data_IF_411818373649
#
_entry.id   IF_411818373649
#
_cell.length_a   1.000
_cell.length_b   1.000
_cell.length_c   1.000
_cell.angle_alpha   90.00
_cell.angle_beta   90.00
_cell.angle_gamma   90.00
#
_symmetry.space_group_name_H-M   'P 1'
#
loop_
_entity.id
_entity.type
_entity.pdbx_description
1 polymer ?
#
# COMPACT_ATOMS: atom_id res chain seq x y z
N UNK A 1 29.39 16.59 26.30
CA UNK A 1 29.03 15.19 25.72
C UNK A 1 27.33 14.61 25.64
N UNK A 2 27.00 14.80 24.28
CA UNK A 2 25.93 14.47 23.94
C UNK A 2 25.98 14.47 22.19
N UNK A 3 26.47 13.47 21.52
CA UNK A 3 26.44 13.37 20.48
C UNK A 3 24.65 12.57 20.20
N UNK A 4 23.98 13.14 19.49
CA UNK A 4 22.66 12.78 18.60
C UNK A 4 23.34 11.61 17.86
N UNK A 5 22.78 10.94 17.73
CA UNK A 5 22.63 9.81 16.95
C UNK A 5 22.89 10.33 15.25
N UNK A 6 23.52 10.75 14.35
CA UNK A 6 23.39 10.86 12.90
C UNK A 6 22.77 10.10 12.45
N UNK A 7 21.63 10.16 11.95
CA UNK A 7 20.83 9.42 11.32
C UNK A 7 20.63 10.29 9.44
N UNK A 8 21.92 9.37 8.71
CA UNK A 8 22.05 9.81 7.60
C UNK A 8 20.22 9.89 6.99
N UNK A 9 20.06 10.58 5.94
CA UNK A 9 18.53 11.05 5.25
C UNK A 9 18.95 10.15 3.68
N UNK A 10 19.01 9.01 4.15
CA UNK A 10 19.19 8.14 3.08
C UNK A 10 18.36 6.76 3.29
N UNK A 11 17.67 6.58 4.28
CA UNK A 11 16.91 5.17 4.43
C UNK A 11 15.37 5.59 5.73
N UNK A 12 14.66 6.48 4.63
CA UNK A 12 12.79 6.68 4.96
C UNK A 12 12.68 5.00 4.26
N UNK A 13 12.70 4.43 5.03
CA UNK A 13 11.62 2.94 4.45
C UNK A 13 10.72 2.49 5.69
N UNK A 14 10.32 3.18 6.24
CA UNK A 14 8.82 2.70 6.72
C UNK A 14 7.73 3.56 6.24
N UNK A 15 8.43 4.98 5.25
CA UNK A 15 7.05 6.14 4.75
C UNK A 15 6.18 5.16 3.89
N UNK A 16 7.15 4.45 2.69
CA UNK A 16 6.18 4.20 2.18
C UNK A 16 5.79 2.96 1.88
N UNK A 17 5.37 2.26 2.90
CA UNK A 17 4.94 0.72 3.48
C UNK A 17 3.95 1.91 4.21
N UNK A 18 4.16 3.00 5.23
CA UNK A 18 2.99 3.08 6.03
C UNK A 18 2.02 3.80 4.63
N UNK A 19 2.31 4.68 3.61
CA UNK A 19 1.86 5.22 2.67
C UNK A 19 1.07 4.15 1.97
N UNK A 20 1.42 3.01 1.63
CA UNK A 20 0.87 2.01 0.97
C UNK A 20 -0.36 1.23 1.66
N UNK A 21 -0.17 1.27 3.36
CA UNK A 21 -1.18 0.56 3.92
C UNK A 21 -2.19 1.74 4.19
N UNK A 22 -1.84 3.13 4.19
CA UNK A 22 -3.22 4.44 4.38
C UNK A 22 -3.75 4.43 3.01
N UNK A 23 -3.19 3.94 2.04
CA UNK A 23 -3.88 4.12 0.74
C UNK A 23 -4.73 2.89 0.68
N UNK A 24 -4.15 1.50 0.97
CA UNK A 24 -5.16 0.47 1.45
C UNK A 24 -6.42 0.45 1.96
N UNK A 25 -6.05 1.35 2.87
CA UNK A 25 -7.23 1.80 4.38
C UNK A 25 -8.02 2.05 3.46
N UNK A 26 -7.84 3.67 2.84
CA UNK A 26 -8.95 4.72 2.29
C UNK A 26 -9.64 4.06 0.68
N UNK A 27 -8.83 2.94 0.06
CA UNK A 27 -9.66 2.44 -0.82
C UNK A 27 -10.46 1.23 -0.03
N UNK A 28 -10.58 0.46 0.92
CA UNK A 28 -11.22 -0.45 1.60
C UNK A 28 -11.81 0.52 1.99
N UNK A 29 -12.32 1.68 2.95
CA UNK A 29 -12.92 2.79 3.83
C UNK A 29 -14.18 2.83 2.28
N UNK A 30 -13.62 3.59 1.44
CA UNK A 30 -14.67 4.17 0.44
C UNK A 30 -15.20 3.03 -0.19
N UNK A 31 -14.90 1.49 -0.78
CA UNK A 31 -15.44 0.33 -1.30
C UNK A 31 -16.61 0.19 0.19
N UNK A 32 -15.99 -0.04 1.04
CA UNK A 32 -17.10 -0.33 2.19
C UNK A 32 -18.12 0.70 2.61
N UNK A 33 -17.98 2.07 2.19
CA UNK A 33 -19.18 2.83 2.32
C UNK A 33 -19.90 3.18 0.83
N UNK A 34 -19.63 2.50 0.00
CA UNK A 34 -20.43 2.83 -1.13
C UNK A 34 -21.23 1.76 -1.04
N UNK A 35 -21.07 0.38 -0.69
CA UNK A 35 -21.90 -0.98 -0.46
C UNK A 35 -23.11 -0.58 0.87
N UNK A 36 -22.83 0.44 1.52
CA UNK A 36 -23.94 1.34 2.16
C UNK A 36 -23.36 0.19 3.95
N UNK A 37 -22.05 -0.13 4.16
CA UNK A 37 -21.30 -0.04 5.37
C UNK A 37 -22.03 -1.58 5.74
N UNK A 38 -21.95 -2.50 4.92
CA UNK A 38 -22.34 -4.04 5.72
C UNK A 38 -21.76 -4.12 6.66
N UNK A 39 -22.77 -4.62 7.87
CA UNK A 39 -21.50 -5.00 9.27
C UNK A 39 -20.90 -5.89 8.91
N UNK A 40 -19.83 -6.17 9.63
CA UNK A 40 -18.89 -7.54 9.54
C UNK A 40 -18.20 -7.56 8.18
N UNK A 41 -18.04 -7.04 7.07
CA UNK A 41 -17.58 -6.50 6.00
C UNK A 41 -16.32 -6.28 5.54
N UNK A 42 -16.11 -5.54 7.09
CA UNK A 42 -15.09 -4.19 6.02
C UNK A 42 -13.64 -4.73 6.09
N UNK A 43 -13.75 -6.21 7.03
CA UNK A 43 -12.20 -6.51 6.89
C UNK A 43 -12.41 -7.24 4.93
N UNK A 44 -13.22 -8.05 4.89
CA UNK A 44 -12.74 -8.56 3.58
C UNK A 44 -12.67 -7.63 2.09
N UNK A 45 -13.44 -5.94 2.68
CA UNK A 45 -13.14 -5.06 1.71
C UNK A 45 -11.82 -4.69 1.97
N UNK A 46 -11.28 -4.69 3.65
CA UNK A 46 -10.28 -4.45 3.56
C UNK A 46 -8.82 -5.18 2.40
N UNK A 47 -9.03 -6.60 2.73
CA UNK A 47 -8.03 -7.53 1.80
C UNK A 47 -8.09 -7.29 0.25
N UNK A 48 -9.40 -7.06 0.28
CA UNK A 48 -9.77 -6.74 -1.34
C UNK A 48 -8.74 -5.47 -1.92
N UNK A 49 -9.03 -4.85 -0.89
CA UNK A 49 -8.15 -3.54 -1.07
C UNK A 49 -6.91 -3.57 -1.38
N UNK A 50 -6.19 -4.53 0.00
CA UNK A 50 -4.69 -5.05 -0.11
C UNK A 50 -4.44 -5.74 -1.53
N UNK A 51 -4.91 -6.82 -2.18
CA UNK A 51 -4.36 -7.39 -2.85
C UNK A 51 -4.77 -6.52 -4.71
N UNK A 52 -5.52 -5.51 -4.49
CA UNK A 52 -5.54 -4.59 -5.75
C UNK A 52 -3.96 -3.90 -5.77
N UNK A 53 -3.92 -3.31 -4.42
CA UNK A 53 -2.87 -2.65 -4.43
C UNK A 53 -1.71 -3.40 -4.05
N UNK A 54 -1.45 -4.38 -4.19
CA UNK A 54 -0.11 -5.58 -3.90
C UNK A 54 -0.03 -6.17 -5.50
N UNK A 55 -1.17 -6.05 -5.95
CA UNK A 55 -1.02 -6.46 -7.80
C UNK A 55 -0.40 -5.34 -8.69
N UNK A 56 -1.32 -3.97 -8.34
CA UNK A 56 -0.59 -2.68 -8.78
C UNK A 56 0.95 -2.83 -8.68
N UNK A 57 1.22 -3.18 -7.47
CA UNK A 57 2.84 -3.04 -7.28
C UNK A 57 3.56 -3.87 -8.38
N UNK A 58 2.82 -5.46 -8.15
CA UNK A 58 3.87 -6.37 -8.95
C UNK A 58 3.83 -6.05 -10.55
N UNK A 59 2.73 -5.47 -10.96
CA UNK A 59 2.44 -5.12 -12.22
C UNK A 59 3.20 -4.22 -12.63
N UNK A 60 3.25 -2.67 -12.06
CA UNK A 60 4.37 -2.11 -11.92
C UNK A 60 5.59 -2.25 -11.75
N UNK A 61 6.29 -2.77 -11.21
CA UNK A 61 7.37 -4.03 -11.57
C UNK A 61 7.32 -4.94 -12.73
N UNK A 62 6.26 -5.19 -13.10
CA UNK A 62 6.77 -6.07 -14.29
C UNK A 62 6.87 -5.39 -15.64
N UNK A 63 5.59 -3.77 -15.39
CA UNK A 63 5.73 -3.30 -17.05
C UNK A 63 6.93 -2.26 -16.82
N UNK A 64 8.00 -2.26 -15.79
CA UNK A 64 9.08 -1.49 -15.37
C UNK A 64 10.30 -2.73 -16.00
N UNK A 65 10.08 -3.62 -15.48
CA UNK A 65 11.33 -5.48 -15.86
C UNK A 65 11.07 -4.75 -17.39
N UNK A 66 9.75 -5.00 -18.11
CA UNK A 66 9.24 -4.65 -19.52
C UNK A 66 8.54 -6.18 -19.81
N UNK A 67 7.78 -6.63 -20.18
CA UNK A 67 7.54 -8.03 -21.03
C UNK A 67 8.48 -8.18 -22.51
N UNK A 68 9.80 -8.65 -22.05
CA UNK A 68 10.81 -9.55 -22.92
C UNK A 68 10.14 -9.46 -24.10
N UNK A 69 9.99 -8.78 -25.27
CA UNK A 69 9.79 -9.33 -26.26
C UNK A 69 10.13 -10.13 -26.89
N UNK A 70 9.91 -11.30 -26.91
CA UNK A 70 9.75 -12.23 -28.43
C UNK A 70 8.45 -12.66 -29.40
#
# INVERSE_FOLDING_TARGET
MNREPDIPPGRALPAEDDAFREAVRKTAYFLWEQDGRPHGRHEEYYLRALDQHRREREYDQWLEDGPDGE
#
